data_IF_135325148884
#
_entry.id   IF_135325148884
#
_cell.length_a   1.000
_cell.length_b   1.000
_cell.length_c   1.000
_cell.angle_alpha   90.00
_cell.angle_beta   90.00
_cell.angle_gamma   90.00
#
_symmetry.space_group_name_H-M   'P 1'
#
loop_
_entity.id
_entity.type
_entity.pdbx_description
1 polymer ?
#
# COMPACT_ATOMS: atom_id res chain seq x y z
N UNK A 1 12.86 -7.74 -25.88
CA UNK A 1 13.71 -7.03 -24.25
C UNK A 1 15.27 -7.65 -24.32
N UNK A 2 15.93 -7.19 -23.48
CA UNK A 2 17.42 -7.65 -23.16
C UNK A 2 17.36 -7.88 -21.81
N UNK A 3 16.20 -7.27 -20.92
CA UNK A 3 16.51 -7.63 -19.67
C UNK A 3 15.79 -9.43 -19.08
N UNK A 4 16.74 -10.26 -17.96
CA UNK A 4 16.53 -11.16 -17.84
C UNK A 4 15.55 -11.78 -16.86
N UNK A 5 15.36 -10.14 -16.15
CA UNK A 5 14.52 -9.85 -14.72
C UNK A 5 13.00 -10.67 -15.40
N UNK A 6 12.42 -11.84 -14.80
CA UNK A 6 11.38 -12.27 -14.76
C UNK A 6 10.06 -11.33 -14.54
N UNK A 7 10.02 -10.71 -13.60
CA UNK A 7 8.36 -10.21 -12.87
C UNK A 7 8.49 -8.81 -13.65
N UNK A 8 9.43 -8.33 -13.94
CA UNK A 8 9.26 -6.65 -15.09
C UNK A 8 9.58 -7.21 -16.22
N UNK A 9 9.96 -8.00 -17.01
CA UNK A 9 10.31 -8.14 -18.49
C UNK A 9 8.97 -8.23 -19.51
N UNK A 10 8.02 -8.47 -18.97
CA UNK A 10 6.62 -8.67 -19.59
C UNK A 10 6.17 -7.42 -19.68
N UNK A 11 6.35 -6.43 -18.80
CA UNK A 11 6.17 -4.78 -18.40
C UNK A 11 6.94 -3.65 -19.20
N UNK A 12 8.17 -4.31 -20.02
CA UNK A 12 9.24 -3.56 -20.45
C UNK A 12 9.91 -2.89 -19.27
N UNK A 13 10.43 -3.47 -18.29
CA UNK A 13 10.76 -3.30 -17.23
C UNK A 13 10.40 -2.38 -16.37
N UNK A 14 8.79 -2.01 -16.45
CA UNK A 14 8.46 -1.92 -15.36
C UNK A 14 8.10 -2.23 -13.70
N UNK A 15 8.55 -1.76 -13.08
CA UNK A 15 8.46 -1.99 -11.91
C UNK A 15 7.01 -2.11 -10.82
N UNK A 16 6.00 -2.49 -10.50
CA UNK A 16 4.96 -2.22 -10.30
C UNK A 16 4.80 -2.66 -8.54
N UNK A 17 4.13 -1.63 -7.51
CA UNK A 17 4.48 -1.40 -6.40
C UNK A 17 3.09 -2.95 -5.78
N UNK A 18 3.63 -3.79 -4.89
CA UNK A 18 3.08 -5.65 -4.56
C UNK A 18 1.70 -4.51 -3.92
N UNK A 19 1.86 -3.60 -3.05
CA UNK A 19 0.39 -3.31 -2.14
C UNK A 19 -0.45 -2.28 -3.08
N UNK A 20 0.16 -1.20 -3.70
CA UNK A 20 -1.17 -0.12 -4.52
C UNK A 20 -1.26 -0.94 -5.52
N UNK A 21 -0.39 -2.34 -6.49
CA UNK A 21 -0.74 -2.38 -8.23
C UNK A 21 -0.65 -1.52 -8.52
N UNK A 22 -0.18 -0.29 -8.67
CA UNK A 22 0.10 0.92 -9.36
C UNK A 22 1.65 1.10 -9.36
N UNK A 23 2.50 1.62 -10.51
CA UNK A 23 3.68 2.21 -10.78
C UNK A 23 3.97 3.01 -10.15
N UNK A 24 3.74 3.97 -8.71
CA UNK A 24 4.28 5.17 -8.29
C UNK A 24 4.58 4.27 -6.81
N UNK A 25 5.42 4.66 -6.57
CA UNK A 25 6.41 3.90 -4.86
C UNK A 25 6.32 5.06 -4.23
N UNK A 26 5.72 5.44 -3.14
CA UNK A 26 5.49 6.54 -1.86
C UNK A 26 7.11 6.11 -0.82
N UNK A 27 7.95 7.15 -1.14
CA UNK A 27 9.69 7.07 -0.80
C UNK A 27 9.16 6.56 0.65
N UNK A 28 8.60 6.98 1.61
CA UNK A 28 8.66 6.71 3.23
C UNK A 28 7.90 5.32 3.57
N UNK A 29 6.91 4.36 2.11
CA UNK A 29 6.37 3.33 2.23
C UNK A 29 7.73 2.23 1.32
N UNK A 30 8.55 3.00 0.68
CA UNK A 30 9.00 2.15 -0.11
C UNK A 30 10.28 1.06 0.69
N UNK A 31 10.46 -0.13 0.12
CA UNK A 31 11.85 -1.22 0.87
C UNK A 31 13.05 -0.23 1.00
N UNK A 32 13.36 -0.35 2.17
CA UNK A 32 15.07 0.37 2.12
C UNK A 32 16.21 0.07 1.34
N UNK A 33 15.73 -0.74 0.49
CA UNK A 33 16.96 -1.16 -0.11
C UNK A 33 16.75 -1.06 -1.60
N UNK A 34 15.38 -0.71 -1.80
CA UNK A 34 15.35 0.08 -3.13
C UNK A 34 15.19 1.58 -3.03
N UNK A 35 15.19 2.08 -1.74
CA UNK A 35 14.88 3.66 -1.79
C UNK A 35 16.55 3.84 -1.40
N UNK A 36 17.27 3.27 -0.98
CA UNK A 36 18.57 3.74 -0.93
C UNK A 36 19.66 3.43 -2.35
N UNK A 37 18.59 3.20 -3.68
CA UNK A 37 19.27 3.15 -4.65
C UNK A 37 18.63 3.76 -5.64
N UNK A 38 17.21 4.58 -5.49
CA UNK A 38 16.45 5.37 -5.94
C UNK A 38 16.58 6.98 -5.94
N UNK A 39 16.69 7.26 -4.14
CA UNK A 39 16.60 8.47 -3.41
C UNK A 39 17.57 9.47 -4.04
N UNK A 40 18.84 9.11 -5.11
CA UNK A 40 19.48 10.31 -5.20
C UNK A 40 19.57 10.23 -6.76
N UNK A 41 18.38 9.34 -7.21
CA UNK A 41 18.30 9.23 -9.13
C UNK A 41 17.38 10.42 -9.02
N UNK A 42 17.46 11.33 -10.33
CA UNK A 42 16.75 13.02 -10.64
C UNK A 42 16.26 12.02 -11.38
N UNK A 43 15.01 13.24 -12.44
CA UNK A 43 14.01 12.30 -13.52
C UNK A 43 14.87 11.75 -14.31
N UNK A 44 15.05 10.60 -15.26
CA UNK A 44 15.60 10.04 -16.21
C UNK A 44 16.58 9.33 -16.19
N UNK A 45 17.32 9.67 -14.67
CA UNK A 45 18.79 9.10 -14.26
C UNK A 45 18.53 7.46 -14.49
N UNK A 46 19.34 7.05 -14.72
CA UNK A 46 20.20 5.14 -14.36
C UNK A 46 20.82 5.64 -13.55
N UNK A 47 20.71 4.44 -12.76
CA UNK A 47 21.23 4.26 -11.51
C UNK A 47 22.94 3.29 -12.01
N UNK A 48 24.04 3.44 -11.13
CA UNK A 48 24.96 2.54 -11.56
C UNK A 48 24.32 1.35 -11.43
N UNK A 49 25.33 0.38 -12.22
CA UNK A 49 24.80 -1.39 -11.58
C UNK A 49 25.41 -1.79 -10.66
N UNK A 50 24.36 -2.13 -9.57
CA UNK A 50 24.27 -2.72 -8.84
C UNK A 50 24.42 -4.49 -8.80
N UNK A 51 24.81 -4.93 -7.47
CA UNK A 51 24.59 -6.82 -7.54
C UNK A 51 23.35 -7.01 -6.54
N UNK A 52 22.73 -7.65 -6.72
CA UNK A 52 21.85 -8.46 -5.85
C UNK A 52 21.38 -9.91 -6.19
N UNK A 53 21.98 -10.03 -4.88
CA UNK A 53 21.60 -11.52 -4.49
C UNK A 53 20.74 -12.37 -4.09
N UNK A 54 19.84 -12.96 -4.84
CA UNK A 54 18.75 -13.68 -4.79
C UNK A 54 18.46 -15.41 -4.44
N UNK A 55 18.16 -15.96 -3.66
CA UNK A 55 18.15 -17.32 -3.13
C UNK A 55 19.54 -18.09 -3.92
N UNK A 56 21.01 -17.36 -3.35
CA UNK A 56 22.13 -17.85 -3.99
C UNK A 56 22.64 -17.22 -5.32
N UNK A 57 21.39 -16.27 -6.08
CA UNK A 57 21.82 -16.38 -7.01
C UNK A 57 22.41 -14.69 -7.40
N UNK A 58 23.21 -14.17 -8.24
CA UNK A 58 23.59 -13.28 -8.06
C UNK A 58 23.29 -12.84 -9.53
N UNK A 59 22.57 -11.63 -9.47
CA UNK A 59 22.41 -10.66 -10.37
C UNK A 59 22.83 -9.05 -10.57
N UNK A 60 22.78 -8.82 -11.66
CA UNK A 60 23.23 -7.06 -11.86
C UNK A 60 21.75 -6.46 -12.30
N UNK A 61 21.63 -5.08 -11.52
CA UNK A 61 20.63 -4.62 -11.87
C UNK A 61 20.84 -2.99 -12.20
N UNK A 62 20.21 -2.29 -13.15
CA UNK A 62 20.27 -0.89 -13.18
C UNK A 62 18.79 -0.73 -12.92
N UNK A 63 18.40 0.83 -12.41
CA UNK A 63 17.36 0.75 -12.21
C UNK A 63 17.05 2.57 -12.80
N UNK A 64 16.10 2.91 -13.15
CA UNK A 64 15.90 4.30 -13.46
C UNK A 64 14.50 4.89 -13.12
N UNK A 65 14.45 6.26 -12.77
CA UNK A 65 13.52 6.90 -11.86
C UNK A 65 12.59 7.35 -13.40
N UNK A 66 11.61 7.44 -13.99
CA UNK A 66 11.03 7.71 -14.70
C UNK A 66 10.25 8.78 -15.17
N UNK A 67 10.13 9.34 -13.23
CA UNK A 67 9.18 10.86 -13.06
C UNK A 67 9.60 10.70 -11.38
N UNK A 68 9.76 11.78 -11.13
CA UNK A 68 9.79 11.95 -9.35
C UNK A 68 8.51 13.00 -9.47
N UNK A 69 7.55 13.10 -8.38
CA UNK A 69 7.03 13.87 -7.97
C UNK A 69 7.06 14.45 -6.55
N UNK A 70 7.35 15.36 -6.27
CA UNK A 70 7.72 16.31 -5.11
C UNK A 70 6.30 16.19 -4.14
N UNK A 71 6.69 16.96 -3.01
CA UNK A 71 5.57 16.64 -1.72
C UNK A 71 4.82 17.90 -2.32
N UNK A 72 3.64 17.57 -2.23
CA UNK A 72 2.70 18.44 -2.57
C UNK A 72 1.00 18.21 -1.74
N UNK A 73 0.35 19.37 -1.90
CA UNK A 73 -1.11 19.04 -1.19
C UNK A 73 -1.66 18.12 -2.13
N UNK A 74 -2.38 17.50 -2.18
CA UNK A 74 -2.90 16.54 -2.21
C UNK A 74 -3.98 17.29 -3.27
N UNK A 75 -4.42 16.78 -4.50
CA UNK A 75 -4.78 17.67 -5.81
C UNK A 75 -5.57 16.18 -6.50
N UNK A 76 -6.48 16.14 -6.97
CA UNK A 76 -7.82 15.47 -7.56
C UNK A 76 -6.95 15.32 -9.33
N UNK A 77 -6.38 15.97 -9.94
CA UNK A 77 -5.77 15.61 -11.31
C UNK A 77 -4.29 14.72 -10.78
N UNK A 78 -3.77 14.69 -9.97
CA UNK A 78 -2.40 14.34 -9.52
C UNK A 78 -2.86 13.27 -8.77
N UNK A 79 -3.88 12.71 -7.94
CA UNK A 79 -3.59 11.66 -6.50
C UNK A 79 -5.02 11.63 -6.95
N UNK A 80 -5.77 11.44 -8.01
CA UNK A 80 -6.84 10.71 -8.25
C UNK A 80 -7.42 9.34 -6.94
N UNK A 81 -6.30 8.18 -8.02
CA UNK A 81 -6.54 7.14 -7.22
C UNK A 81 -6.18 6.79 -5.74
N UNK A 82 -5.44 7.36 -5.26
CA UNK A 82 -4.74 7.38 -3.59
C UNK A 82 -6.35 7.95 -3.24
N UNK A 83 -6.87 9.68 -3.66
CA UNK A 83 -8.23 9.74 -3.24
C UNK A 83 -9.23 8.67 -3.32
N UNK A 84 -9.76 8.53 -4.24
CA UNK A 84 -10.81 7.18 -4.65
C UNK A 84 -10.21 6.15 -3.66
N UNK A 85 -9.14 5.45 -3.34
CA UNK A 85 -9.14 4.69 -2.29
C UNK A 85 -9.28 4.71 -0.80
N UNK A 86 -8.90 6.21 -0.52
CA UNK A 86 -9.14 6.43 1.24
C UNK A 86 -10.75 6.64 1.16
N UNK A 87 -11.51 7.33 0.06
CA UNK A 87 -13.05 7.16 0.30
C UNK A 87 -13.59 5.92 0.36
N UNK A 88 -12.98 4.64 -0.59
CA UNK A 88 -13.44 3.81 -0.51
C UNK A 88 -13.21 2.94 0.75
N UNK A 89 -12.26 2.94 1.35
CA UNK A 89 -11.58 2.60 2.33
C UNK A 89 -13.15 3.65 3.81
N UNK A 90 -12.70 4.29 3.41
CA UNK A 90 -13.65 4.71 4.57
C UNK A 90 -15.45 4.67 4.07
N UNK A 91 -15.95 4.57 3.38
CA UNK A 91 -17.31 4.05 2.93
C UNK A 91 -17.49 2.75 3.40
N UNK A 92 -16.35 1.46 2.72
CA UNK A 92 -16.70 0.50 3.72
C UNK A 92 -16.55 0.35 5.49
N UNK A 93 -15.68 1.29 5.35
CA UNK A 93 -15.36 0.96 7.69
C UNK A 93 -17.03 1.56 7.42
N UNK A 94 -17.73 2.70 7.22
CA UNK A 94 -18.55 2.89 7.31
C UNK A 94 -20.38 1.87 7.46
N UNK A 95 -20.05 1.36 6.00
CA UNK A 95 -20.30 0.17 5.64
C UNK A 95 -21.13 -0.96 6.78
N UNK A 96 -19.34 -1.69 7.26
CA UNK A 96 -19.11 -2.39 8.25
C UNK A 96 -19.69 -2.02 9.64
N UNK A 97 -19.64 -1.01 10.02
CA UNK A 97 -20.20 -0.51 11.53
C UNK A 97 -21.63 -0.17 11.25
N UNK A 98 -22.25 0.11 10.18
CA UNK A 98 -23.79 -0.11 10.28
C UNK A 98 -24.19 -1.82 10.37
N UNK A 99 -23.69 -2.21 9.35
CA UNK A 99 -23.99 -3.91 9.60
C UNK A 99 -24.08 -4.33 10.84
N UNK A 100 -22.95 -3.83 11.76
CA UNK A 100 -22.68 -4.41 12.97
C UNK A 100 -23.54 -4.15 14.55
N UNK A 101 -23.98 -2.51 13.76
CA UNK A 101 -25.27 -1.86 14.73
C UNK A 101 -26.16 -2.68 14.37
N UNK A 102 -26.70 -3.00 13.12
CA UNK A 102 -27.89 -3.88 12.73
C UNK A 102 -27.62 -5.33 13.30
N UNK A 103 -26.57 -5.95 13.56
CA UNK A 103 -26.57 -7.54 13.63
C UNK A 103 -26.24 -7.86 15.17
N UNK A 104 -25.82 -6.70 15.90
CA UNK A 104 -26.17 -6.34 17.30
C UNK A 104 -27.58 -6.23 17.40
N UNK A 105 -28.38 -5.51 17.02
CA UNK A 105 -29.71 -5.47 17.05
C UNK A 105 -30.61 -6.90 17.03
N UNK A 106 -29.81 -7.68 16.03
CA UNK A 106 -30.45 -9.04 15.67
C UNK A 106 -30.05 -10.72 16.46
N UNK A 107 -29.10 -10.43 16.91
CA UNK A 107 -28.31 -11.51 17.98
C UNK A 107 -28.44 -11.73 19.00
N UNK A 108 -28.35 -12.52 19.43
CA UNK A 108 -28.15 -12.71 21.14
C UNK A 108 -26.67 -13.32 21.47
N UNK A 109 -26.84 -11.64 22.09
CA UNK A 109 -25.55 -11.76 22.80
C UNK A 109 -25.50 -11.68 24.52
N UNK A 110 -24.65 -12.60 25.28
CA UNK A 110 -24.06 -12.81 26.45
C UNK A 110 -22.84 -12.40 26.46
N UNK A 111 -22.66 -11.61 27.70
CA UNK A 111 -21.22 -11.28 28.24
C UNK A 111 -21.21 -11.83 29.66
N UNK A 112 -20.42 -12.46 29.98
CA UNK A 112 -20.35 -12.82 30.88
C UNK A 112 -19.84 -11.64 32.50
N UNK A 113 -20.10 -11.67 33.68
CA UNK A 113 -20.15 -10.69 34.48
C UNK A 113 -19.26 -10.11 34.43
N UNK A 114 -17.79 -10.42 34.52
CA UNK A 114 -16.34 -10.02 34.84
C UNK A 114 -15.87 -8.88 33.51
N UNK A 115 -17.02 -9.47 32.04
CA UNK A 115 -16.29 -8.51 31.35
C UNK A 115 -17.51 -7.42 30.90
N UNK A 116 -18.62 -7.45 31.74
CA UNK A 116 -19.85 -6.58 31.35
C UNK A 116 -19.05 -4.93 31.53
N UNK A 117 -18.35 -4.56 32.48
CA UNK A 117 -18.12 -3.70 32.79
C UNK A 117 -16.61 -2.96 32.17
N UNK A 118 -16.38 -3.79 30.63
CA UNK A 118 -15.11 -3.15 29.92
C UNK A 118 -15.71 -1.98 28.82
N UNK A 119 -15.02 -1.40 27.86
CA UNK A 119 -15.29 -0.23 27.32
C UNK A 119 -15.60 -1.04 26.11
N UNK A 120 -16.78 -0.90 25.62
CA UNK A 120 -16.77 -1.60 24.39
C UNK A 120 -17.00 -0.57 23.12
N UNK A 121 -16.14 -0.61 21.76
CA UNK A 121 -16.66 0.31 21.08
C UNK A 121 -18.13 -0.13 20.37
N UNK A 122 -18.31 -0.73 20.39
CA UNK A 122 -19.92 -0.89 19.95
C UNK A 122 -20.64 -1.58 20.83
N UNK A 123 -22.68 -0.96 21.16
CA UNK A 123 -22.79 -1.27 22.02
C UNK A 123 -23.51 -3.06 22.44
N UNK A 124 -22.35 -3.74 22.87
CA UNK A 124 -22.58 -5.16 23.30
C UNK A 124 -23.87 -5.62 23.88
N UNK A 125 -24.06 -4.52 24.56
CA UNK A 125 -24.92 -4.96 26.10
C UNK A 125 -26.16 -4.39 25.57
N UNK A 126 -26.98 -5.27 25.34
CA UNK A 126 -28.42 -4.47 25.20
C UNK A 126 -29.29 -4.61 26.46
N UNK A 127 -29.38 -3.47 26.44
CA UNK A 127 -30.88 -2.89 27.30
C UNK A 127 -32.02 -3.44 27.32
#
# INVERSE_FOLDING_TARGET
TMSDEKETRANGGTLINPKTQDTRFELTKMDPSLYSRVSNLKDQEISQPFLEEDQGKKTFKIITVTNRIDEHTADYSKDYIKIKDLALKEKQIKAVGKWFEEKIKETYIKINGEYRDCAFTNNWLKK
#
